data_IF_448263265005
#
_entry.id   IF_448263265005
#
_cell.length_a   1.000
_cell.length_b   1.000
_cell.length_c   1.000
_cell.angle_alpha   90.00
_cell.angle_beta   90.00
_cell.angle_gamma   90.00
#
_symmetry.space_group_name_H-M   'P 1'
#
loop_
_entity.id
_entity.type
_entity.pdbx_description
1 polymer ?
#
# COMPACT_ATOMS: atom_id res chain seq x y z
N UNK A 1 0.75 -36.16 19.98
CA UNK A 1 -0.74 -36.07 20.23
C UNK A 1 -1.50 -35.24 18.95
N UNK A 2 -2.65 -35.24 18.70
CA UNK A 2 -3.25 -34.80 17.07
C UNK A 2 -4.92 -33.55 17.54
N UNK A 3 -4.20 -32.55 17.12
CA UNK A 3 -5.06 -31.60 16.92
C UNK A 3 -5.93 -31.40 15.88
N UNK A 4 -6.63 -31.85 15.25
CA UNK A 4 -7.89 -31.37 14.33
C UNK A 4 -8.61 -30.18 14.48
N UNK A 5 -8.25 -29.11 13.49
CA UNK A 5 -9.08 -27.90 13.07
C UNK A 5 -9.50 -27.64 12.12
N UNK A 6 -10.81 -26.87 12.03
CA UNK A 6 -11.73 -27.01 11.33
C UNK A 6 -12.31 -25.27 11.47
N UNK A 7 -12.38 -24.59 9.99
CA UNK A 7 -13.02 -23.42 10.00
C UNK A 7 -12.42 -22.91 8.59
N UNK A 8 -12.65 -21.38 8.27
CA UNK A 8 -12.20 -21.04 7.03
C UNK A 8 -10.75 -21.06 6.51
N UNK A 9 -10.55 -21.54 5.12
CA UNK A 9 -9.06 -22.14 5.29
C UNK A 9 -7.82 -21.27 5.32
N UNK A 10 -7.85 -19.87 5.21
CA UNK A 10 -6.74 -18.84 5.78
C UNK A 10 -6.07 -19.17 7.22
N UNK A 11 -7.49 -19.15 7.96
CA UNK A 11 -7.08 -19.57 9.73
C UNK A 11 -6.80 -20.77 9.91
N UNK A 12 -7.43 -21.50 9.51
CA UNK A 12 -7.15 -22.82 9.68
C UNK A 12 -5.54 -23.89 9.31
N UNK A 13 -5.10 -23.24 8.13
CA UNK A 13 -3.81 -23.15 7.24
C UNK A 13 -2.90 -22.39 8.48
N UNK A 14 -3.02 -21.40 8.70
CA UNK A 14 -2.21 -20.59 9.71
C UNK A 14 -2.03 -21.17 11.16
N UNK A 15 -3.11 -21.12 11.83
CA UNK A 15 -2.78 -21.69 13.03
C UNK A 15 -2.82 -22.80 13.16
N UNK A 16 -2.67 -24.09 11.55
CA UNK A 16 -1.74 -25.36 11.83
C UNK A 16 -0.84 -25.03 11.46
N UNK A 17 0.11 -23.96 10.60
CA UNK A 17 1.33 -23.76 10.48
C UNK A 17 2.29 -23.25 11.83
N UNK A 18 1.53 -22.99 12.52
CA UNK A 18 2.23 -22.03 13.62
C UNK A 18 2.20 -23.21 14.52
N UNK A 19 1.27 -23.76 15.40
CA UNK A 19 1.00 -25.30 15.91
C UNK A 19 2.34 -26.05 15.51
N UNK A 20 2.36 -26.45 14.32
CA UNK A 20 3.39 -27.08 13.97
C UNK A 20 5.23 -26.44 14.18
N UNK A 21 5.12 -25.41 13.50
CA UNK A 21 6.09 -24.72 13.66
C UNK A 21 6.84 -24.53 15.31
N UNK A 22 5.92 -24.66 16.23
CA UNK A 22 6.05 -24.51 17.96
C UNK A 22 6.54 -25.93 18.25
N UNK A 23 5.60 -26.96 17.45
CA UNK A 23 6.01 -28.08 18.15
C UNK A 23 7.17 -28.74 17.50
N UNK A 24 7.55 -28.46 16.56
CA UNK A 24 9.45 -28.49 15.89
C UNK A 24 10.08 -27.62 17.04
N UNK A 25 9.52 -26.81 17.36
CA UNK A 25 10.91 -25.58 17.84
C UNK A 25 11.21 -26.13 19.74
N UNK A 26 9.99 -26.33 19.79
CA UNK A 26 9.91 -26.68 21.47
C UNK A 26 10.30 -28.56 21.66
N UNK A 27 10.44 -29.38 20.47
CA UNK A 27 10.91 -30.90 20.42
C UNK A 27 9.19 -31.69 20.90
N UNK A 28 8.05 -31.26 21.05
CA UNK A 28 7.25 -31.48 21.43
C UNK A 28 6.32 -32.35 20.18
N UNK A 29 5.97 -33.91 20.20
CA UNK A 29 5.00 -34.12 18.88
C UNK A 29 3.38 -33.73 18.31
N UNK A 30 3.47 -32.98 18.32
CA UNK A 30 2.27 -32.78 17.68
C UNK A 30 1.90 -33.14 16.33
N UNK A 31 0.95 -33.44 16.09
CA UNK A 31 0.37 -34.09 14.53
C UNK A 31 -0.79 -32.63 14.48
N UNK A 32 -1.10 -32.30 13.53
CA UNK A 32 -1.75 -31.01 13.24
C UNK A 32 -2.94 -31.67 11.92
N UNK A 33 -3.84 -31.85 11.96
CA UNK A 33 -4.86 -32.38 10.84
C UNK A 33 -5.92 -30.77 10.77
N UNK A 34 -6.18 -30.82 9.46
CA UNK A 34 -7.53 -29.88 9.02
C UNK A 34 -8.32 -30.49 8.40
N UNK A 35 -10.02 -30.52 8.49
CA UNK A 35 -11.10 -30.78 8.21
C UNK A 35 -11.38 -30.05 7.04
N UNK A 36 -11.53 -30.72 5.90
CA UNK A 36 -11.81 -30.13 4.13
C UNK A 36 -10.83 -30.71 3.45
N UNK A 37 -11.02 -30.37 2.04
CA UNK A 37 -10.47 -30.73 1.10
C UNK A 37 -9.28 -29.37 0.26
N UNK A 38 -8.34 -29.69 0.86
CA UNK A 38 -7.21 -28.92 -0.01
C UNK A 38 -7.68 -27.80 -1.52
N UNK A 39 -8.29 -28.69 -2.03
CA UNK A 39 -8.77 -27.91 -3.60
C UNK A 39 -10.17 -27.67 -3.69
N UNK A 40 -10.30 -27.26 -2.38
CA UNK A 40 -11.59 -26.38 -2.19
C UNK A 40 -11.51 -25.15 -1.56
N UNK A 41 -10.05 -24.95 -1.02
CA UNK A 41 -9.75 -23.49 -0.75
C UNK A 41 -9.87 -22.29 -1.51
N UNK A 42 -10.68 -21.33 -0.93
CA UNK A 42 -10.89 -20.00 -1.71
C UNK A 42 -9.66 -19.66 -2.06
N UNK A 43 -8.99 -19.34 -3.17
CA UNK A 43 -7.60 -18.19 -3.83
C UNK A 43 -7.94 -17.03 -3.21
N UNK A 44 -6.67 -16.43 -3.04
CA UNK A 44 -6.58 -14.87 -2.73
C UNK A 44 -4.97 -14.32 -3.63
N UNK A 45 -5.86 -13.71 -4.69
CA UNK A 45 -4.72 -13.67 -5.44
C UNK A 45 -4.32 -12.30 -5.50
N UNK A 46 -2.78 -12.71 -5.89
CA UNK A 46 -2.34 -11.10 -6.35
C UNK A 46 -2.62 -10.69 -7.61
N UNK A 47 -1.84 -9.24 -8.08
CA UNK A 47 -0.61 -8.77 -7.48
C UNK A 47 -1.43 -8.06 -6.28
N UNK A 48 -0.22 -8.48 -5.16
CA UNK A 48 -0.84 -7.58 -3.93
C UNK A 48 1.01 -7.35 -2.99
N UNK A 49 0.86 -5.63 -2.06
CA UNK A 49 1.83 -6.12 -1.28
C UNK A 49 1.55 -5.73 -0.03
N UNK A 50 1.95 -6.09 1.06
CA UNK A 50 1.65 -5.68 2.52
C UNK A 50 2.65 -6.31 3.60
N UNK A 51 2.38 -5.00 4.37
CA UNK A 51 3.41 -5.68 5.57
C UNK A 51 2.42 -6.84 6.87
N UNK A 52 2.81 -7.98 6.96
CA UNK A 52 2.18 -8.95 7.29
C UNK A 52 3.20 -9.93 7.91
N UNK A 53 3.43 -9.89 9.32
CA UNK A 53 4.34 -10.58 9.91
C UNK A 53 3.83 -11.88 10.11
N UNK A 54 2.54 -12.37 10.24
CA UNK A 54 2.17 -13.34 9.97
C UNK A 54 2.66 -14.63 9.22
N UNK A 55 2.00 -13.71 7.96
CA UNK A 55 1.53 -14.45 6.53
C UNK A 55 3.20 -14.39 6.09
N UNK A 56 3.90 -13.67 6.27
CA UNK A 56 5.27 -13.62 5.77
C UNK A 56 5.99 -15.12 6.75
N UNK A 57 5.79 -15.07 8.37
CA UNK A 57 5.96 -16.33 9.02
C UNK A 57 6.06 -17.47 8.60
N UNK A 58 4.89 -17.42 7.64
CA UNK A 58 3.72 -18.99 7.26
C UNK A 58 4.57 -19.09 6.13
N UNK A 59 5.34 -17.82 5.53
CA UNK A 59 6.21 -18.60 3.90
C UNK A 59 5.23 -17.95 2.94
N UNK A 60 4.50 -16.99 3.02
CA UNK A 60 3.45 -16.51 2.32
C UNK A 60 4.23 -15.45 1.73
N UNK A 61 4.70 -14.95 0.24
CA UNK A 61 5.23 -13.54 -0.75
C UNK A 61 7.19 -13.64 -0.30
N UNK A 62 7.58 -14.84 0.50
CA UNK A 62 8.64 -14.69 0.18
C UNK A 62 9.74 -14.51 -0.50
N UNK A 63 10.47 -13.29 -0.11
CA UNK A 63 11.73 -13.05 -1.08
C UNK A 63 12.86 -12.72 0.38
N UNK A 64 14.32 -13.04 -0.04
CA UNK A 64 15.08 -13.49 0.96
C UNK A 64 15.54 -11.82 1.24
N UNK A 65 15.05 -11.54 2.87
CA UNK A 65 15.85 -10.19 3.52
C UNK A 65 14.45 -9.22 3.18
N UNK A 66 13.20 -9.81 3.27
CA UNK A 66 12.03 -8.52 3.04
C UNK A 66 11.57 -8.58 4.40
N UNK A 67 12.03 -9.25 5.49
CA UNK A 67 11.28 -9.20 6.95
C UNK A 67 10.12 -9.47 7.32
N UNK A 68 8.86 -8.89 7.06
CA UNK A 68 7.28 -8.78 7.22
C UNK A 68 6.57 -8.38 6.29
N UNK A 69 7.28 -7.83 4.96
CA UNK A 69 6.90 -7.83 3.73
C UNK A 69 6.51 -8.82 2.94
N UNK A 70 5.16 -8.80 2.49
CA UNK A 70 4.54 -9.84 1.78
C UNK A 70 4.44 -9.66 0.35
N UNK A 71 4.70 -10.09 -0.82
CA UNK A 71 4.67 -9.26 -2.15
C UNK A 71 4.20 -10.44 -2.65
N UNK A 72 3.13 -11.10 -3.32
CA UNK A 72 2.15 -12.05 -4.17
C UNK A 72 2.16 -11.20 -5.28
N UNK A 73 2.91 -12.00 -6.46
CA UNK A 73 2.90 -11.64 -7.71
C UNK A 73 1.96 -11.73 -8.40
N UNK A 74 1.26 -11.34 -9.47
CA UNK A 74 -0.16 -11.46 -10.28
C UNK A 74 0.27 -10.97 -11.49
N UNK A 75 -0.97 -10.97 -12.51
CA UNK A 75 -0.75 -10.92 -13.58
C UNK A 75 -0.50 -9.13 -14.16
N UNK A 76 0.27 -8.78 -15.08
CA UNK A 76 0.86 -7.39 -15.20
C UNK A 76 -0.22 -6.71 -15.29
N UNK A 77 -1.28 -6.75 -16.14
CA UNK A 77 -2.60 -6.09 -16.43
C UNK A 77 -3.41 -5.72 -15.15
N UNK A 78 -3.27 -5.97 -14.49
CA UNK A 78 -4.16 -6.47 -13.14
C UNK A 78 -3.61 -4.91 -12.20
N UNK A 79 -4.22 -3.96 -11.17
CA UNK A 79 -3.61 -3.38 -10.29
C UNK A 79 -3.36 -3.87 -9.35
N UNK A 80 -1.76 -3.19 -8.71
CA UNK A 80 -1.16 -4.09 -7.71
C UNK A 80 -2.35 -3.33 -6.28
N UNK A 81 -2.84 -4.19 -5.25
CA UNK A 81 -3.44 -3.99 -4.34
C UNK A 81 -2.38 -3.97 -2.93
N UNK A 82 -2.48 -2.29 -2.42
CA UNK A 82 -1.66 -1.92 -1.20
C UNK A 82 -2.33 -1.88 -0.07
N UNK A 83 -1.48 -2.35 0.74
CA UNK A 83 -1.96 -1.90 2.44
C UNK A 83 -0.67 -1.34 3.18
N UNK A 84 -0.78 -0.23 3.75
CA UNK A 84 -0.22 0.75 4.64
C UNK A 84 -0.07 0.26 5.91
N UNK A 85 -1.23 -0.68 6.07
CA UNK A 85 -1.52 -1.13 7.68
C UNK A 85 -0.28 -2.03 8.28
N UNK A 86 -0.08 -1.90 9.88
CA UNK A 86 0.39 -2.53 10.38
C UNK A 86 0.77 -4.21 9.74
N UNK A 87 -0.40 -4.85 9.96
CA UNK A 87 -0.68 -6.05 9.60
C UNK A 87 -1.72 -6.30 8.52
N UNK A 88 -1.68 -5.16 7.29
CA UNK A 88 -2.13 -5.41 6.17
C UNK A 88 -4.02 -5.62 6.86
N UNK A 89 -4.27 -5.38 8.00
CA UNK A 89 -5.81 -5.26 8.17
C UNK A 89 -7.24 -3.92 7.33
N UNK A 90 -6.51 -3.07 7.05
CA UNK A 90 -6.82 -1.81 6.37
C UNK A 90 -6.09 -0.72 5.60
N UNK A 91 -6.38 0.24 5.35
CA UNK A 91 -5.89 1.31 4.34
C UNK A 91 -5.34 0.66 2.95
N UNK A 92 -6.32 -0.71 2.94
CA UNK A 92 -6.19 -0.96 1.54
C UNK A 92 -6.87 0.59 0.37
N UNK A 93 -5.66 0.08 -0.91
CA UNK A 93 -6.14 0.68 -1.90
C UNK A 93 -5.50 -0.07 -3.31
N UNK A 94 -5.06 0.60 -4.61
CA UNK A 94 -5.27 0.26 -5.89
C UNK A 94 -4.54 1.22 -6.38
N UNK A 95 -3.16 0.73 -6.69
CA UNK A 95 -2.13 1.65 -7.69
C UNK A 95 -1.82 1.01 -9.29
N UNK A 96 -1.71 1.84 -9.84
CA UNK A 96 -1.57 1.35 -11.60
C UNK A 96 -0.74 0.40 -11.85
N UNK A 97 -0.38 -0.63 -12.55
CA UNK A 97 0.60 -1.52 -13.46
C UNK A 97 0.74 -1.17 -14.63
N UNK A 98 -0.65 -0.71 -15.14
CA UNK A 98 -0.24 -1.41 -16.81
C UNK A 98 0.17 -0.34 -17.38
N UNK A 99 -0.04 1.38 -16.61
CA UNK A 99 0.16 2.42 -16.91
C UNK A 99 -0.51 3.67 -17.75
N UNK A 100 -1.99 2.94 -17.52
CA UNK A 100 -2.91 3.70 -17.83
C UNK A 100 -3.74 4.79 -16.52
N UNK A 101 -3.48 4.13 -15.26
CA UNK A 101 -3.25 5.14 -14.28
C UNK A 101 -4.99 4.38 -13.59
N UNK A 102 -4.94 4.38 -12.55
CA UNK A 102 -5.56 3.56 -11.49
C UNK A 102 -7.16 4.95 -10.73
N UNK A 103 -6.44 5.47 -10.35
CA UNK A 103 -6.93 6.64 -9.78
C UNK A 103 -7.31 8.07 -10.85
N UNK A 104 -8.43 9.05 -10.92
CA UNK A 104 -8.59 9.77 -11.34
C UNK A 104 -7.46 10.97 -11.49
N UNK A 105 -6.94 10.66 -10.80
CA UNK A 105 -5.51 11.66 -10.86
C UNK A 105 -4.25 10.99 -11.77
N UNK A 106 -3.97 9.63 -11.17
CA UNK A 106 -3.00 9.23 -12.28
C UNK A 106 -3.70 8.88 -14.06
N UNK A 107 -5.07 9.26 -14.39
CA UNK A 107 -5.74 8.85 -15.48
C UNK A 107 -5.63 9.99 -16.00
N UNK A 108 -5.43 11.61 -15.40
CA UNK A 108 -5.31 12.83 -15.87
C UNK A 108 -3.99 12.86 -15.90
N UNK A 109 -3.01 12.31 -15.26
CA UNK A 109 -1.21 12.26 -15.42
C UNK A 109 -0.93 11.23 -16.84
N UNK A 110 -1.70 10.43 -17.25
CA UNK A 110 -0.95 9.64 -17.89
C UNK A 110 -1.78 10.55 -19.50
N UNK A 111 -3.37 10.76 -19.19
CA UNK A 111 -4.17 11.68 -19.96
C UNK A 111 -2.82 12.97 -20.76
N UNK A 112 -2.35 13.88 -19.98
CA UNK A 112 -1.74 14.91 -19.84
C UNK A 112 -0.44 14.21 -20.83
N UNK A 113 0.08 13.45 -20.49
CA UNK A 113 1.69 13.34 -20.95
C UNK A 113 1.13 12.87 -22.12
N UNK A 114 0.52 11.81 -22.61
CA UNK A 114 -0.04 11.34 -24.20
C UNK A 114 -0.73 12.29 -25.04
N UNK A 115 -1.33 13.70 -24.53
CA UNK A 115 -1.57 14.85 -25.07
C UNK A 115 -1.63 14.75 -26.68
N UNK A 116 -2.37 15.01 -27.46
CA UNK A 116 -1.92 15.17 -28.97
C UNK A 116 -1.31 16.67 -29.08
N UNK A 117 -2.19 17.35 -28.18
CA UNK A 117 -1.97 18.89 -27.90
C UNK A 117 -0.59 19.34 -27.03
N UNK A 118 0.57 20.20 -28.27
CA UNK A 118 1.61 20.34 -27.87
C UNK A 118 1.73 21.04 -26.39
N UNK A 119 1.09 22.14 -26.11
CA UNK A 119 1.14 22.69 -24.75
C UNK A 119 0.57 21.89 -23.70
N UNK A 120 -0.27 21.25 -23.74
CA UNK A 120 -1.09 20.02 -22.75
C UNK A 120 0.39 18.92 -22.37
N UNK A 121 1.01 18.66 -23.58
CA UNK A 121 2.42 17.85 -23.70
C UNK A 121 3.53 18.27 -22.68
N UNK A 122 3.71 19.68 -22.62
CA UNK A 122 4.78 20.15 -22.35
C UNK A 122 4.78 20.61 -21.01
N UNK A 123 3.08 21.02 -20.24
CA UNK A 123 3.32 20.79 -18.82
C UNK A 123 2.67 19.37 -18.14
N UNK A 124 2.62 18.33 -18.71
CA UNK A 124 3.07 16.71 -18.65
C UNK A 124 4.46 16.47 -18.96
N UNK A 125 5.37 17.15 -19.48
CA UNK A 125 7.01 16.94 -19.46
C UNK A 125 7.82 17.67 -17.97
N UNK A 126 6.80 18.81 -17.70
CA UNK A 126 7.22 19.80 -16.95
C UNK A 126 7.38 19.15 -15.10
N UNK A 127 5.66 18.05 -15.20
CA UNK A 127 5.86 17.58 -14.35
C UNK A 127 6.53 16.40 -13.65
N UNK A 128 6.84 15.58 -14.83
CA UNK A 128 8.11 14.44 -15.55
C UNK A 128 8.98 14.90 -14.38
N UNK A 129 9.90 15.93 -15.23
CA UNK A 129 11.01 16.68 -14.78
C UNK A 129 10.83 17.19 -13.45
N UNK A 130 9.99 17.47 -12.57
CA UNK A 130 9.88 17.93 -11.63
C UNK A 130 10.04 16.51 -10.52
N UNK A 131 8.76 15.79 -10.85
CA UNK A 131 8.96 14.22 -10.20
C UNK A 131 10.70 13.96 -10.23
N UNK A 132 11.32 14.13 -11.23
CA UNK A 132 12.33 13.06 -11.32
C UNK A 132 13.60 14.00 -10.53
N UNK A 133 13.27 15.50 -10.12
CA UNK A 133 14.71 16.23 -9.31
C UNK A 133 13.90 16.06 -8.19
N UNK A 134 13.18 15.44 -7.52
CA UNK A 134 13.05 14.98 -6.67
C UNK A 134 13.30 13.30 -6.27
N UNK A 135 13.80 12.79 -6.84
CA UNK A 135 13.99 11.46 -6.88
C UNK A 135 13.20 10.57 -7.15
N UNK A 136 11.85 11.03 -7.71
CA UNK A 136 10.83 9.88 -7.86
C UNK A 136 10.55 9.40 -9.47
N UNK A 137 10.55 8.19 -9.98
CA UNK A 137 9.86 8.32 -11.75
C UNK A 137 8.99 8.42 -11.94
N UNK A 138 8.96 9.00 -12.93
CA UNK A 138 7.00 9.47 -13.07
C UNK A 138 5.98 8.09 -13.59
N UNK A 139 6.34 7.34 -12.76
CA UNK A 139 5.19 6.42 -12.87
C UNK A 139 3.89 6.96 -12.39
N UNK A 140 2.39 5.81 -12.94
CA UNK A 140 1.14 6.15 -12.62
C UNK A 140 0.89 5.72 -11.41
N UNK A 141 1.56 5.04 -10.36
CA UNK A 141 1.82 4.27 -9.58
C UNK A 141 2.05 4.87 -8.03
N UNK A 142 2.92 6.18 -8.20
CA UNK A 142 3.33 6.96 -7.67
C UNK A 142 2.15 8.00 -7.50
N UNK A 143 1.61 8.36 -8.86
CA UNK A 143 0.48 9.37 -8.82
C UNK A 143 -0.62 8.70 -8.13
N UNK A 144 -0.94 7.43 -8.10
CA UNK A 144 -2.07 6.76 -7.33
C UNK A 144 -1.86 6.98 -5.92
N UNK A 145 -0.16 6.73 -5.30
CA UNK A 145 0.02 6.37 -4.12
C UNK A 145 -0.35 7.94 -3.39
N UNK A 146 0.63 9.15 -4.37
CA UNK A 146 0.30 10.49 -4.22
C UNK A 146 -0.86 11.11 -3.62
N UNK A 147 -1.75 10.72 -4.45
CA UNK A 147 -3.45 11.20 -4.76
C UNK A 147 -4.61 10.59 -3.94
N UNK A 148 -3.88 9.36 -3.76
CA UNK A 148 -5.47 8.10 -3.66
C UNK A 148 -4.74 7.52 -2.39
N UNK A 149 -3.28 7.31 -1.93
CA UNK A 149 -3.44 6.45 -0.72
C UNK A 149 -4.60 6.81 0.23
N UNK A 150 -5.02 6.06 1.63
CA UNK A 150 -5.83 6.45 2.59
C UNK A 150 -5.04 6.48 3.70
N UNK A 151 -3.65 7.95 3.91
CA UNK A 151 -3.12 8.54 4.59
C UNK A 151 -3.05 9.62 4.56
N UNK A 152 -2.72 10.41 5.29
CA UNK A 152 -2.51 11.83 5.47
C UNK A 152 -1.02 12.13 4.39
N UNK A 153 -1.56 13.26 3.52
CA UNK A 153 -1.05 14.09 2.63
C UNK A 153 0.23 14.23 2.82
N UNK A 154 0.73 14.22 4.04
CA UNK A 154 2.53 14.27 4.42
C UNK A 154 2.95 12.99 4.38
N UNK A 155 2.11 11.95 4.40
CA UNK A 155 2.34 10.57 4.45
C UNK A 155 2.39 10.23 2.95
N UNK A 156 1.64 10.61 2.18
CA UNK A 156 1.75 10.40 0.66
C UNK A 156 2.86 11.01 0.30
N UNK A 157 2.96 12.22 0.43
CA UNK A 157 4.97 12.34 0.18
C UNK A 157 6.10 11.60 0.33
N UNK A 158 6.51 11.31 1.52
CA UNK A 158 6.85 10.46 2.57
C UNK A 158 6.94 9.06 1.65
N UNK A 159 5.82 8.67 1.45
CA UNK A 159 6.07 7.28 0.58
C UNK A 159 6.34 7.21 -0.96
N UNK A 160 6.00 8.25 -1.49
CA UNK A 160 6.38 8.92 -2.59
C UNK A 160 7.89 8.79 -3.21
N UNK A 161 8.35 10.01 -1.75
CA UNK A 161 9.90 9.47 -1.88
C UNK A 161 10.66 8.88 -1.26
N UNK A 162 10.08 7.75 -0.69
CA UNK A 162 10.40 6.70 -0.07
C UNK A 162 10.85 5.27 -1.22
N UNK A 163 9.98 5.45 -2.07
CA UNK A 163 9.63 4.32 -2.96
C UNK A 163 10.22 4.99 -4.06
N UNK A 164 10.45 6.06 -4.43
CA UNK A 164 11.46 6.86 -5.43
C UNK A 164 12.79 6.58 -5.28
N UNK A 165 13.00 6.86 -4.12
CA UNK A 165 14.30 6.14 -3.39
C UNK A 165 14.72 4.84 -3.67
N UNK A 166 14.01 3.39 -3.31
CA UNK A 166 14.00 2.23 -3.54
C UNK A 166 13.95 1.88 -5.22
N UNK A 167 13.21 2.43 -6.07
CA UNK A 167 13.42 2.15 -6.88
C UNK A 167 14.61 3.02 -8.14
N UNK A 168 15.16 4.12 -7.76
CA UNK A 168 15.80 4.64 -8.41
C UNK A 168 17.34 4.31 -7.67
N UNK A 169 17.92 4.13 -6.75
CA UNK A 169 18.65 4.29 -6.02
C UNK A 169 19.06 5.36 -5.41
N UNK A 170 18.65 6.37 -5.65
CA UNK A 170 18.90 8.01 -5.50
C UNK A 170 18.65 8.22 -3.79
N UNK A 171 19.49 9.05 -3.68
CA UNK A 171 19.32 9.76 -2.38
C UNK A 171 18.06 10.71 -2.04
N UNK A 172 17.96 10.51 -0.80
CA UNK A 172 16.54 11.27 -0.28
C UNK A 172 16.47 12.71 -0.61
N UNK A 173 15.86 13.08 -1.39
CA UNK A 173 15.71 14.64 -1.91
C UNK A 173 15.46 15.48 -0.62
N UNK A 174 16.16 16.78 0.17
CA UNK A 174 15.23 17.07 1.28
C UNK A 174 14.33 18.56 0.17
N UNK A 175 12.90 17.85 0.59
CA UNK A 175 11.82 18.92 0.04
C UNK A 175 11.73 20.56 0.74
N UNK A 176 12.54 20.33 2.38
CA UNK A 176 12.33 21.72 2.43
C UNK A 176 13.61 22.45 2.13
N UNK A 177 14.49 22.05 1.42
CA UNK A 177 15.50 23.64 0.42
C UNK A 177 14.22 24.26 -0.73
N UNK A 178 13.14 23.75 -0.88
CA UNK A 178 12.22 24.55 -1.67
C UNK A 178 11.69 25.18 -0.96
N UNK A 179 11.61 25.73 -0.11
CA UNK A 179 10.93 26.40 1.40
C UNK A 179 11.97 27.90 1.75
N UNK A 180 11.21 28.59 1.78
CA UNK A 180 11.33 30.03 2.25
C UNK A 180 11.17 29.64 4.03
N UNK A 181 12.17 30.11 4.89
CA UNK A 181 12.23 30.51 6.41
C UNK A 181 10.57 31.25 6.53
N UNK A 182 9.64 30.85 7.56
CA UNK A 182 8.05 31.33 8.15
C UNK A 182 8.47 32.39 8.62
N UNK A 183 8.13 33.75 7.69
CA UNK A 183 8.44 35.11 8.08
C UNK A 183 6.90 35.31 8.78
N UNK A 184 6.03 34.95 8.22
CA UNK A 184 3.91 35.50 8.23
C UNK A 184 3.47 34.11 9.10
N UNK A 185 2.45 34.41 9.50
CA UNK A 185 1.13 33.60 9.47
C UNK A 185 0.46 33.06 8.12
N UNK A 186 1.47 31.64 8.15
CA UNK A 186 0.68 30.92 7.34
C UNK A 186 -0.64 30.74 7.91
N UNK A 187 -1.15 30.58 6.62
CA UNK A 187 -3.21 30.00 6.11
C UNK A 187 -2.75 28.44 6.51
N UNK A 188 -3.99 27.97 7.44
CA UNK A 188 -4.06 26.64 7.34
C UNK A 188 -4.16 25.61 5.85
N UNK A 189 -3.25 24.42 5.62
CA UNK A 189 -3.27 23.77 4.39
C UNK A 189 -4.43 23.63 4.18
N UNK A 190 -4.49 23.12 2.83
CA UNK A 190 -5.78 22.84 2.38
C UNK A 190 -6.13 22.11 2.73
N UNK A 191 -7.36 20.89 2.76
CA UNK A 191 -8.14 20.12 2.88
C UNK A 191 -7.90 18.83 2.09
N UNK A 192 -7.64 17.83 3.25
CA UNK A 192 -7.65 16.35 2.02
C UNK A 192 -8.90 15.89 1.30
N UNK A 193 -8.70 15.73 0.00
CA UNK A 193 -9.86 15.27 -0.64
C UNK A 193 -9.87 16.75 -1.37
N UNK A 194 -9.28 17.64 -1.82
CA UNK A 194 -9.36 18.93 -2.55
C UNK A 194 -10.09 18.69 -3.97
N UNK A 195 -11.45 19.55 -3.99
CA UNK A 195 -11.79 19.61 -5.33
C UNK A 195 -11.81 20.59 -5.77
N UNK A 196 -12.44 21.09 -7.24
CA UNK A 196 -11.84 21.89 -8.03
C UNK A 196 -12.78 23.35 -7.84
N UNK A 197 -13.77 23.52 -6.77
CA UNK A 197 -14.51 24.22 -6.55
C UNK A 197 -13.94 24.97 -5.21
N UNK A 198 -13.46 24.27 -4.30
CA UNK A 198 -12.32 24.75 -3.24
C UNK A 198 -11.27 25.13 -3.82
N UNK A 199 -10.61 24.67 -4.91
CA UNK A 199 -9.43 24.79 -5.05
C UNK A 199 -9.76 26.63 -5.88
N UNK A 200 -11.19 26.74 -6.60
CA UNK A 200 -11.15 28.23 -7.28
C UNK A 200 -11.46 29.31 -5.91
N UNK A 201 -12.06 28.72 -4.87
CA UNK A 201 -12.07 29.70 -3.79
C UNK A 201 -10.92 29.60 -3.20
N UNK A 202 -9.66 28.79 -2.74
CA UNK A 202 -8.66 28.68 -2.54
C UNK A 202 -7.56 30.03 -3.38
N UNK A 203 -8.00 30.33 -4.47
CA UNK A 203 -7.78 31.14 -5.17
C UNK A 203 -8.00 32.50 -5.36
N UNK A 204 -9.42 32.75 -5.35
CA UNK A 204 -10.09 34.30 -5.12
C UNK A 204 -9.85 34.86 -3.77
N UNK A 205 -9.79 33.97 -2.77
CA UNK A 205 -9.80 34.41 -1.13
C UNK A 205 -7.65 34.57 -1.19
N UNK A 206 -7.02 34.27 -1.99
CA UNK A 206 -6.01 34.52 -1.86
C UNK A 206 -4.96 33.52 -0.73
N UNK A 207 -5.40 32.57 -0.61
CA UNK A 207 -5.01 31.66 0.16
C UNK A 207 -4.36 30.42 -0.65
N UNK A 208 -4.49 30.17 -1.85
CA UNK A 208 -3.55 29.54 -2.23
C UNK A 208 -1.80 30.23 -3.08
N UNK A 209 -2.16 31.28 -3.16
CA UNK A 209 -1.05 32.23 -3.28
C UNK A 209 -0.03 32.64 -2.29
N UNK A 210 -0.74 32.50 -0.89
CA UNK A 210 0.25 32.94 0.37
C UNK A 210 0.81 31.34 0.67
N UNK A 211 0.06 30.20 0.46
CA UNK A 211 0.74 28.89 0.51
C UNK A 211 2.31 28.89 -0.25
N UNK A 212 1.70 29.20 -1.64
CA UNK A 212 2.64 29.43 -2.77
C UNK A 212 4.09 30.35 -2.55
N UNK A 213 3.48 31.37 -1.59
CA UNK A 213 4.64 32.74 -1.11
C UNK A 213 5.64 31.86 -0.41
N UNK A 214 5.09 30.53 -0.05
CA UNK A 214 6.18 30.14 1.15
C UNK A 214 7.58 29.48 -0.08
N UNK A 215 7.05 28.83 -0.99
CA UNK A 215 8.32 28.15 -1.88
C UNK A 215 8.97 29.47 -2.37
N UNK A 216 10.46 28.91 -2.91
CA UNK A 216 11.46 29.79 -3.15
C UNK A 216 11.00 30.44 -4.23
N UNK A 217 11.35 31.63 -4.91
CA UNK A 217 10.89 32.40 -5.54
C UNK A 217 11.29 31.68 -6.88
N UNK A 218 11.97 30.95 -7.12
CA UNK A 218 12.26 29.80 -8.88
C UNK A 218 10.91 28.88 -8.70
N UNK A 219 10.87 28.34 -7.95
CA UNK A 219 10.07 27.06 -7.29
C UNK A 219 8.01 27.85 -7.59
N UNK A 220 8.04 29.12 -6.89
CA UNK A 220 6.96 29.35 -6.90
C UNK A 220 6.55 29.84 -8.41
N UNK A 221 7.51 30.64 -8.67
CA UNK A 221 7.07 31.34 -10.20
C UNK A 221 6.85 29.80 -11.29
N UNK A 222 7.49 28.69 -11.31
CA UNK A 222 7.47 27.59 -11.86
C UNK A 222 6.11 27.20 -11.41
N UNK A 223 5.59 26.97 -10.61
CA UNK A 223 4.29 26.41 -9.88
C UNK A 223 3.37 27.33 -10.66
N UNK A 224 3.73 28.37 -10.57
CA UNK A 224 2.39 29.53 -10.99
C UNK A 224 2.13 29.32 -12.13
N UNK A 225 3.65 29.38 -13.01
CA UNK A 225 3.21 29.40 -14.49
C UNK A 225 2.59 27.81 -14.75
N UNK A 226 2.65 26.83 -14.68
CA UNK A 226 2.04 25.69 -14.76
C UNK A 226 0.29 25.45 -14.05
N UNK A 227 0.37 25.98 -12.97
CA UNK A 227 -1.17 26.14 -12.45
C UNK A 227 -2.04 26.54 -13.59
N UNK A 228 -1.49 28.08 -13.83
CA UNK A 228 -2.08 29.06 -15.06
C UNK A 228 -1.73 28.01 -16.44
N UNK A 229 -1.04 27.96 -16.81
CA UNK A 229 -0.96 26.35 -18.51
C UNK A 229 -2.07 25.95 -17.99
N UNK A 230 -2.13 25.01 -16.88
CA UNK A 230 -3.26 23.65 -16.89
C UNK A 230 -4.58 24.48 -16.80
N UNK A 231 -4.91 25.89 -16.37
CA UNK A 231 -6.11 26.33 -16.40
C UNK A 231 -6.66 26.84 -17.80
N UNK A 232 -5.56 27.80 -18.59
CA UNK A 232 -5.59 28.03 -19.49
C UNK A 232 -5.67 27.01 -20.79
N UNK A 233 -5.27 25.51 -20.52
CA UNK A 233 -5.23 24.89 -21.78
C UNK A 233 -5.99 23.73 -21.25
N UNK A 234 -7.03 23.56 -20.20
CA UNK A 234 -8.00 22.86 -19.93
C UNK A 234 -9.29 23.77 -19.03
N UNK A 235 -10.07 24.25 -19.84
CA UNK A 235 -11.24 25.31 -19.27
C UNK A 235 -12.10 24.34 -18.63
N UNK A 236 -12.66 23.30 -18.81
CA UNK A 236 -13.31 22.19 -18.85
C UNK A 236 -12.91 21.24 -17.55
N UNK A 237 -11.93 21.63 -17.07
CA UNK A 237 -11.62 20.80 -15.72
C UNK A 237 -11.16 19.37 -15.55
N UNK A 238 -10.82 18.88 -17.10
CA UNK A 238 -11.03 17.35 -17.10
C UNK A 238 -9.46 16.73 -16.39
N UNK A 239 -8.34 17.88 -15.99
CA UNK A 239 -7.06 17.17 -15.81
C UNK A 239 -7.16 17.87 -13.82
N UNK A 240 -8.44 18.71 -13.61
CA UNK A 240 -8.68 18.88 -12.30
C UNK A 240 -8.47 17.78 -10.63
N UNK A 241 -8.90 16.43 -11.00
CA UNK A 241 -8.32 15.34 -10.02
C UNK A 241 -6.74 15.24 -9.81
N UNK A 242 -5.37 15.75 -11.06
CA UNK A 242 -4.44 15.99 -10.77
C UNK A 242 -4.02 17.39 -9.90
N UNK A 243 -4.68 18.38 -10.64
CA UNK A 243 -4.59 19.41 -10.21
C UNK A 243 -4.70 19.60 -8.73
N UNK A 244 -5.88 19.07 -8.37
CA UNK A 244 -6.61 19.49 -6.84
C UNK A 244 -5.41 18.00 -5.98
N UNK A 245 -5.19 17.21 -6.21
CA UNK A 245 -4.25 16.54 -5.89
C UNK A 245 -2.64 17.10 -5.31
N UNK A 246 -2.21 17.59 -6.14
CA UNK A 246 -0.77 18.07 -6.74
C UNK A 246 -0.82 19.34 -5.50
N UNK A 247 -1.91 20.27 -5.61
CA UNK A 247 -2.18 21.38 -4.71
C UNK A 247 -2.11 21.14 -3.51
N UNK A 248 -2.93 20.21 -3.46
CA UNK A 248 -3.44 19.51 -1.85
C UNK A 248 -2.06 19.11 -0.92
N UNK A 249 -1.58 18.64 -1.65
CA UNK A 249 -0.08 18.28 -0.94
C UNK A 249 0.42 18.88 -0.65
N UNK A 250 0.95 19.85 -1.72
CA UNK A 250 1.73 21.04 -2.05
C UNK A 250 1.72 21.91 -1.00
N UNK A 251 -0.16 22.25 -0.45
CA UNK A 251 -0.23 23.43 0.74
C UNK A 251 0.17 22.71 1.89
N UNK A 252 0.11 21.12 1.63
CA UNK A 252 0.86 20.86 3.17
C UNK A 252 2.03 20.58 3.55
N UNK A 253 3.01 20.37 2.32
CA UNK A 253 4.21 20.54 2.37
C UNK A 253 4.66 21.96 2.85
N UNK A 254 4.02 23.15 2.15
CA UNK A 254 4.27 24.84 2.67
C UNK A 254 3.96 24.77 4.22
N UNK A 255 2.44 24.07 4.52
CA UNK A 255 2.70 24.19 6.13
C UNK A 255 3.69 23.69 7.00
N UNK A 256 4.98 23.25 6.72
CA UNK A 256 5.89 22.64 7.19
C UNK A 256 6.68 23.59 7.52
N UNK A 257 7.63 23.34 9.62
CA UNK A 257 8.76 24.23 8.82
C UNK A 257 9.59 24.32 8.51
N UNK A 258 10.64 25.59 8.02
CA UNK A 258 11.60 25.85 7.25
C UNK A 258 12.94 24.78 7.77
N UNK A 259 13.36 24.10 7.09
CA UNK A 259 15.07 22.83 7.57
C UNK A 259 13.64 21.48 8.56
N UNK A 260 12.67 20.86 8.26
CA UNK A 260 11.51 20.15 8.74
C UNK A 260 12.41 19.22 8.16
N UNK A 261 12.54 18.08 8.73
CA UNK A 261 12.41 16.37 8.64
C UNK A 261 11.12 16.37 7.78
N UNK A 262 10.25 15.68 7.01
CA UNK A 262 9.50 15.04 7.14
C UNK A 262 9.05 14.04 8.14
N UNK A 263 8.39 13.82 8.58
CA UNK A 263 7.61 12.76 9.80
C UNK A 263 8.09 11.42 9.03
N UNK A 264 8.49 10.59 9.99
CA UNK A 264 8.89 9.23 9.32
C UNK A 264 7.95 8.52 9.14
N UNK A 265 7.98 7.62 8.06
CA UNK A 265 6.39 7.00 8.10
C UNK A 265 6.68 5.74 9.14
N UNK A 266 5.35 5.33 9.33
CA UNK A 266 4.99 3.95 10.31
C UNK A 266 6.36 2.83 9.64
N UNK A 267 6.84 1.52 10.28
CA UNK A 267 7.37 0.67 9.52
C UNK A 267 6.94 -0.23 8.52
N UNK A 268 5.93 -0.52 8.53
CA UNK A 268 5.17 -1.11 7.88
C UNK A 268 4.65 -0.16 6.32
N UNK A 269 4.84 0.41 6.37
CA UNK A 269 4.59 1.94 5.35
C UNK A 269 5.99 2.01 4.80
N UNK A 270 6.71 2.22 5.63
CA UNK A 270 8.36 2.45 4.68
C UNK A 270 8.54 1.17 4.37
N UNK A 271 8.60 0.05 4.68
CA UNK A 271 8.58 -1.56 3.86
C UNK A 271 7.99 -1.28 2.94
N UNK A 272 6.98 -1.28 3.09
CA UNK A 272 5.53 -1.18 1.56
C UNK A 272 6.28 -0.51 0.69
N UNK A 273 6.73 0.87 1.11
CA UNK A 273 7.46 2.03 -0.15
C UNK A 273 8.69 1.40 -0.73
N UNK A 274 9.51 1.02 -0.01
CA UNK A 274 11.14 0.45 -0.52
C UNK A 274 10.45 -1.03 -1.17
N UNK A 275 9.59 -1.34 -0.74
CA UNK A 275 9.20 -3.13 -2.11
C UNK A 275 8.56 -2.30 -2.72
N UNK A 276 7.71 -1.23 -3.03
CA UNK A 276 6.64 -1.10 -4.22
C UNK A 276 7.59 -1.24 -5.75
N UNK A 277 8.72 -1.11 -5.89
CA UNK A 277 9.02 -1.12 -7.33
C UNK A 277 9.57 -3.14 -7.39
N UNK A 278 10.08 -3.73 -6.52
CA UNK A 278 9.92 -4.76 -6.90
C UNK A 278 8.52 -5.74 -7.29
N UNK A 279 6.98 -5.09 -6.24
CA UNK A 279 5.94 -5.56 -6.49
C UNK A 279 5.57 -4.93 -7.88
N UNK A 280 5.70 -3.95 -8.31
CA UNK A 280 5.41 -3.72 -9.33
C UNK A 280 5.73 -4.54 -10.33
N UNK A 281 7.15 -4.95 -10.81
CA UNK A 281 8.18 -5.58 -11.47
C UNK A 281 7.59 -7.36 -11.28
N UNK A 282 6.80 -7.39 -10.36
CA UNK A 282 6.94 -8.86 -10.45
C UNK A 282 5.62 -8.87 -11.09
N UNK A 283 5.70 -9.19 -12.02
CA UNK A 283 4.38 -9.69 -13.65
C UNK A 283 4.66 -11.84 -13.27
N UNK A 284 4.13 -12.26 -13.24
CA UNK A 284 3.77 -13.55 -13.01
C UNK A 284 2.21 -13.82 -13.31
N UNK A 285 1.94 -15.43 -13.55
CA UNK A 285 0.72 -15.61 -13.56
C UNK A 285 -0.29 -15.13 -12.53
N UNK A 286 -1.26 -16.11 -12.18
CA UNK A 286 -2.43 -16.53 -11.49
C UNK A 286 -1.28 -16.65 -9.82
N UNK A 287 -0.95 -16.26 -8.97
CA UNK A 287 -0.38 -16.68 -7.95
C UNK A 287 -1.61 -16.34 -6.85
N UNK A 288 -1.33 -17.27 -5.85
CA UNK A 288 -2.80 -17.71 -5.07
C UNK A 288 -1.85 -17.65 -3.35
N UNK A 289 -2.01 -16.83 -2.28
CA UNK A 289 -1.36 -16.99 -1.29
C UNK A 289 -1.52 -18.09 -0.48
N UNK A 290 -2.87 -18.36 -0.41
CA UNK A 290 -3.29 -19.43 0.11
C UNK A 290 -2.64 -20.96 -0.36
N UNK A 291 -2.55 -20.86 -1.62
CA UNK A 291 -1.59 -22.34 -2.27
C UNK A 291 -0.44 -22.23 -1.65
N UNK A 292 0.53 -21.13 -0.91
CA UNK A 292 1.40 -20.87 -0.54
C UNK A 292 1.60 -21.39 1.12
N UNK A 293 0.23 -21.19 1.87
CA UNK A 293 -0.13 -21.61 3.23
C UNK A 293 0.18 -23.24 2.76
N UNK A 294 -0.78 -23.91 1.91
CA UNK A 294 -1.08 -25.00 1.57
C UNK A 294 0.08 -25.51 1.40
N UNK A 295 1.25 -25.05 1.08
CA UNK A 295 2.39 -25.92 0.87
C UNK A 295 3.20 -26.00 2.04
N UNK A 296 3.43 -24.52 2.82
CA UNK A 296 3.80 -24.52 3.95
C UNK A 296 3.50 -25.77 5.13
N UNK A 297 2.27 -25.49 5.11
CA UNK A 297 1.45 -26.44 6.07
C UNK A 297 1.55 -28.11 5.97
N UNK A 298 1.76 -28.53 4.59
CA UNK A 298 2.14 -29.78 3.85
C UNK A 298 3.82 -29.81 4.42
N UNK A 299 4.59 -28.96 4.26
CA UNK A 299 5.93 -29.24 3.92
C UNK A 299 6.34 -29.18 6.09
N UNK A 300 5.59 -28.45 6.71
CA UNK A 300 5.43 -28.98 8.25
C UNK A 300 5.01 -29.74 8.59
N UNK A 301 4.30 -30.68 7.75
CA UNK A 301 4.14 -32.12 8.33
C UNK A 301 2.35 -32.22 8.58
N UNK A 302 1.59 -31.26 8.33
CA UNK A 302 0.50 -31.14 8.66
C UNK A 302 -0.23 -32.08 7.35
N UNK A 303 -1.83 -32.24 7.49
CA UNK A 303 -2.54 -33.34 6.81
C UNK A 303 -4.15 -32.52 6.38
N UNK A 304 -4.49 -33.37 5.69
CA UNK A 304 -5.95 -32.51 5.85
C UNK A 304 -6.91 -34.08 5.65
N UNK A 305 -7.63 -34.03 6.54
CA UNK A 305 -9.08 -34.96 6.82
C UNK A 305 -10.17 -34.86 6.22
N UNK A 306 -11.30 -35.60 5.87
CA UNK A 306 -12.53 -35.59 5.61
C UNK A 306 -13.34 -35.26 7.09
N UNK A 307 -13.20 -36.00 7.90
CA UNK A 307 -13.87 -35.82 9.10
C UNK A 307 -12.95 -36.40 10.15
N UNK A 308 -12.92 -35.42 11.77
CA UNK A 308 -12.44 -35.75 13.13
C UNK A 308 -13.05 -35.70 13.78
N UNK A 309 -13.68 -36.81 14.97
CA UNK A 309 -14.43 -36.68 15.86
C UNK A 309 -14.57 -35.26 17.11
N UNK A 310 -13.61 -34.65 17.42
CA UNK A 310 -13.67 -33.50 17.93
C UNK A 310 -13.10 -32.40 17.54
N UNK A 311 -12.96 -31.74 16.02
CA UNK A 311 -12.37 -30.83 15.44
C UNK A 311 -12.79 -29.63 16.29
N UNK A 312 -11.56 -28.99 16.57
CA UNK A 312 -11.59 -27.09 17.00
C UNK A 312 -12.30 -26.22 16.46
N UNK A 313 -13.17 -26.25 16.27
CA UNK A 313 -14.03 -25.23 15.37
C UNK A 313 -13.05 -23.59 15.79
N UNK A 314 -12.47 -23.14 14.21
CA UNK A 314 -12.09 -21.85 14.06
C UNK A 314 -13.10 -20.86 13.77
N UNK A 315 -13.87 -20.29 14.55
CA UNK A 315 -15.06 -19.27 14.01
C UNK A 315 -14.43 -18.02 13.08
N UNK A 316 -14.55 -17.99 11.90
CA UNK A 316 -14.27 -16.94 11.15
C UNK A 316 -15.41 -16.41 10.12
N UNK A 317 -15.17 -15.50 9.53
CA UNK A 317 -16.36 -14.80 8.60
C UNK A 317 -15.84 -15.63 6.99
N UNK A 318 -16.88 -16.13 6.64
CA UNK A 318 -16.68 -16.45 5.04
C UNK A 318 -15.70 -15.65 4.00
N UNK A 319 -15.20 -15.81 3.47
CA UNK A 319 -13.96 -15.19 2.30
C UNK A 319 -15.28 -14.38 1.65
N UNK A 320 -14.86 -12.76 1.37
CA UNK A 320 -15.66 -12.21 0.47
C UNK A 320 -15.67 -12.26 -0.76
N UNK A 321 -16.19 -12.04 -2.28
CA UNK A 321 -15.32 -11.92 -3.67
C UNK A 321 -15.30 -10.95 -3.82
N UNK A 322 -15.24 -9.67 -3.32
CA UNK A 322 -14.36 -8.58 -3.87
C UNK A 322 -13.00 -9.05 -3.86
N UNK A 323 -11.73 -8.66 -4.76
CA UNK A 323 -10.44 -8.94 -3.89
C UNK A 323 -9.90 -7.91 -2.88
N UNK A 324 -9.98 -7.00 -2.70
CA UNK A 324 -9.83 -5.96 -1.21
C UNK A 324 -10.35 -6.22 -0.70
N UNK A 325 -11.23 -6.64 0.00
CA UNK A 325 -12.10 -7.22 0.93
C UNK A 325 -11.24 -8.59 0.91
N UNK A 326 -11.21 -9.27 -0.11
CA UNK A 326 -10.62 -10.92 0.12
C UNK A 326 -9.09 -10.28 1.63
N UNK A 327 -8.66 -9.89 0.41
CA UNK A 327 -6.92 -9.35 1.43
C UNK A 327 -7.19 -8.61 2.42
N UNK A 328 -8.24 -8.00 3.13
CA UNK A 328 -8.56 -7.42 4.23
C UNK A 328 -8.90 -8.63 4.95
N UNK A 329 -9.91 -9.49 4.52
CA UNK A 329 -10.32 -10.51 4.87
C UNK A 329 -8.87 -11.86 5.51
N UNK A 330 -8.33 -11.52 4.62
CA UNK A 330 -7.04 -12.71 4.12
C UNK A 330 -6.30 -12.69 5.82
N UNK A 331 -5.81 -10.82 6.02
CA UNK A 331 -4.76 -10.45 6.72
C UNK A 331 -5.48 -10.42 8.44
N UNK A 332 -6.92 -10.11 8.46
CA UNK A 332 -7.83 -10.47 9.53
C UNK A 332 -7.59 -11.88 10.12
N UNK A 333 -8.03 -12.80 8.93
CA UNK A 333 -8.12 -14.04 9.51
C UNK A 333 -6.83 -14.64 10.16
N UNK A 334 -5.47 -14.51 9.23
CA UNK A 334 -4.26 -14.63 9.84
C UNK A 334 -3.78 -14.40 11.18
N UNK A 335 -4.06 -12.84 11.27
CA UNK A 335 -3.95 -12.50 12.55
C UNK A 335 -4.50 -13.07 13.71
N UNK A 336 -6.28 -13.34 13.73
CA UNK A 336 -6.44 -13.69 14.45
C UNK A 336 -6.40 -15.20 14.94
N UNK A 337 -5.92 -15.98 13.68
CA UNK A 337 -5.54 -17.35 13.74
C UNK A 337 -4.04 -17.61 14.28
N UNK A 338 -3.26 -16.75 14.65
CA UNK A 338 -1.87 -16.54 15.78
C UNK A 338 -2.21 -16.68 17.07
N UNK A 339 -3.32 -15.65 17.49
CA UNK A 339 -4.11 -15.44 18.72
C UNK A 339 -4.94 -16.46 18.81
N UNK A 340 -5.35 -17.42 18.31
CA UNK A 340 -5.90 -18.73 18.62
C UNK A 340 -4.74 -20.21 18.89
N UNK A 341 -3.83 -19.78 17.65
CA UNK A 341 -2.98 -20.63 17.88
C UNK A 341 -1.93 -20.93 19.16
N UNK A 342 -1.83 -19.51 19.47
CA UNK A 342 -1.22 -19.50 20.97
C UNK A 342 -1.90 -19.89 22.06
N UNK A 343 -3.59 -19.37 21.78
CA UNK A 343 -4.86 -20.18 23.22
C UNK A 343 -4.03 -21.86 22.99
N UNK A 344 -4.68 -22.42 21.82
CA UNK A 344 -4.41 -23.59 21.93
C UNK A 344 -3.29 -24.40 22.01
N UNK A 345 -2.16 -23.85 21.89
CA UNK A 345 -1.11 -24.27 22.24
C UNK A 345 -0.61 -24.23 23.71
N UNK A 346 -1.07 -23.04 24.35
CA UNK A 346 -1.12 -23.37 25.93
C UNK A 346 -2.28 -24.23 26.17
N UNK A 347 -3.19 -24.26 25.83
CA UNK A 347 -4.19 -25.65 26.38
C UNK A 347 -3.84 -27.41 26.28
N UNK A 348 -2.74 -27.56 25.52
CA UNK A 348 -2.20 -28.68 24.99
C UNK A 348 -1.00 -29.16 25.62
N UNK A 349 -0.12 -28.04 25.91
CA UNK A 349 1.28 -28.16 27.22
C UNK A 349 1.08 -28.02 28.18
N UNK A 350 0.17 -27.01 28.53
CA UNK A 350 -0.76 -27.07 30.12
C UNK A 350 -1.74 -27.09 29.75
N UNK A 351 -2.81 -28.57 30.03
CA UNK A 351 -4.15 -28.82 29.92
C UNK A 351 -4.66 -28.22 31.37
N UNK A 352 -3.89 -27.95 32.28
CA UNK A 352 -4.30 -27.93 34.03
C UNK A 352 -4.90 -26.29 34.19
N UNK A 353 -5.78 -25.56 34.20
CA UNK A 353 -5.69 -24.10 34.65
C UNK A 353 -7.32 -24.07 34.36
#
# INVERSE_FOLDING_TARGET
>A
MTVALKGPSAMALTAGILLLSRSRSFGMPLDVEIVGDPATVSPVRGPAIVHAPVLASCGVGRDLGSGALVIVPGPAAEPLAISLAEDGADGWFLADRAGDGQTPASRAFVALSRSPDPVQRALGRQLRDALAALGCPAEPALIDLLCGAPVSPLDRVGLVLRAGQGMTGSTRASLTHLLEPVVDSLPDPLPAGLDGAELARAREDGRLARLLGRARLRVRDRVEDWLEGMRATDPAGRFDPLVCGLVEVGSHVAGLPAHAVLPPLAPAADAVAMGLGTALGAGEGEADANRSLIAMFRFLGGRFVDDARYPVELAFASPPEDRLQRWRWFCRATRQAADTADALWRQVVDPVQ
#
